data_IF_809713774319
#
_entry.id   IF_809713774319
#
_cell.length_a   1.000
_cell.length_b   1.000
_cell.length_c   1.000
_cell.angle_alpha   90.00
_cell.angle_beta   90.00
_cell.angle_gamma   90.00
#
_symmetry.space_group_name_H-M   'P 1'
#
loop_
_entity.id
_entity.type
_entity.pdbx_description
1 polymer ?
#
# COMPACT_ATOMS: atom_id res chain seq x y z
N UNK A 1 2.34 13.01 -8.27
CA UNK A 1 1.49 12.67 -6.34
C UNK A 1 1.01 11.46 -6.88
N UNK A 2 1.23 10.21 -6.30
CA UNK A 2 0.70 9.08 -5.60
C UNK A 2 0.35 8.52 -4.79
N UNK A 3 -1.41 8.74 -4.50
CA UNK A 3 -1.64 8.20 -3.33
C UNK A 3 -2.17 6.88 -3.14
N UNK A 4 -1.91 6.32 -1.88
CA UNK A 4 -2.58 4.81 -1.55
C UNK A 4 -3.22 4.96 -0.11
N UNK A 5 -3.85 4.19 0.61
CA UNK A 5 -4.17 4.09 1.60
C UNK A 5 -4.93 2.40 1.83
N UNK A 6 -4.49 2.33 3.21
CA UNK A 6 -5.02 0.42 3.60
C UNK A 6 -5.89 1.18 5.17
N UNK A 7 -6.85 -0.10 4.74
CA UNK A 7 -7.19 -0.25 5.92
C UNK A 7 -7.36 -1.83 6.10
N UNK A 8 -6.77 -2.28 7.31
CA UNK A 8 -6.63 -3.43 8.03
C UNK A 8 -7.61 -4.07 8.84
N UNK A 9 -8.33 -5.00 9.15
CA UNK A 9 -8.82 -5.57 10.38
C UNK A 9 -9.19 -7.41 10.48
N UNK A 10 -9.03 -7.69 11.19
CA UNK A 10 -9.03 -9.58 11.89
C UNK A 10 -9.29 -10.45 10.22
N UNK A 11 -10.50 -10.04 9.67
CA UNK A 11 -10.97 -10.50 8.75
C UNK A 11 -10.74 -10.12 7.13
N UNK A 12 -10.42 -9.05 6.76
CA UNK A 12 -9.99 -8.13 5.84
C UNK A 12 -8.77 -6.80 5.76
N UNK A 13 -8.92 -6.69 4.49
CA UNK A 13 -7.90 -5.58 4.24
C UNK A 13 -8.38 -5.32 3.07
N UNK A 14 -8.62 -3.44 3.68
CA UNK A 14 -9.38 -2.93 2.60
C UNK A 14 -8.31 -1.84 1.95
N UNK A 15 -8.41 -1.65 0.09
CA UNK A 15 -7.07 -0.73 -0.59
C UNK A 15 -7.73 0.40 -1.49
N UNK A 16 -7.02 1.35 -1.24
CA UNK A 16 -7.62 2.51 -1.90
C UNK A 16 -6.58 3.17 -2.95
N UNK A 17 -6.14 3.19 -4.09
CA UNK A 17 -5.54 3.89 -4.54
C UNK A 17 -5.78 4.99 -5.39
N UNK A 18 -5.03 5.58 -6.17
CA UNK A 18 -4.72 6.57 -7.22
C UNK A 18 -4.42 6.46 -7.91
N UNK A 19 -5.37 6.15 -9.48
CA UNK A 19 -5.09 5.09 -10.25
C UNK A 19 -4.32 6.02 -11.74
N UNK A 20 -4.40 7.49 -11.19
CA UNK A 20 -4.22 8.43 -12.25
C UNK A 20 -2.69 8.69 -13.16
N UNK A 21 -2.57 8.13 -13.88
CA UNK A 21 -1.23 8.09 -14.79
C UNK A 21 -0.85 9.41 -14.75
N UNK A 22 -0.12 9.83 -14.33
CA UNK A 22 0.56 11.29 -14.79
C UNK A 22 1.51 10.59 -16.05
N UNK A 23 0.70 10.87 -17.35
CA UNK A 23 1.57 10.84 -18.60
C UNK A 23 2.09 12.60 -18.56
N UNK A 24 3.46 12.00 -18.09
CA UNK A 24 4.62 13.70 -18.70
C UNK A 24 4.47 13.14 -20.09
N UNK A 25 4.47 14.03 -20.91
CA UNK A 25 4.78 14.23 -22.21
C UNK A 25 6.16 14.76 -22.23
N UNK A 26 6.95 14.71 -21.02
CA UNK A 26 8.49 14.46 -21.16
C UNK A 26 8.99 13.45 -21.10
N UNK A 27 9.91 12.66 -21.17
CA UNK A 27 10.69 11.66 -21.35
C UNK A 27 11.67 11.81 -20.39
N UNK A 28 11.78 12.81 -19.76
CA UNK A 28 12.91 13.07 -18.92
C UNK A 28 12.53 12.94 -17.39
N UNK A 29 11.41 12.85 -17.10
CA UNK A 29 10.78 12.42 -15.48
C UNK A 29 10.73 11.35 -15.12
N UNK A 30 11.34 10.48 -14.10
CA UNK A 30 10.44 9.33 -13.69
C UNK A 30 9.16 9.33 -13.61
N UNK A 31 8.36 8.75 -14.04
CA UNK A 31 7.18 8.38 -13.72
C UNK A 31 6.49 7.77 -11.95
N UNK A 32 6.26 9.00 -11.32
CA UNK A 32 5.81 8.24 -9.99
C UNK A 32 4.88 7.88 -10.43
N UNK A 33 4.28 6.30 -9.91
CA UNK A 33 2.71 5.86 -9.78
C UNK A 33 2.98 5.21 -8.42
N UNK A 34 1.44 5.08 -7.90
CA UNK A 34 1.08 3.96 -7.01
C UNK A 34 0.27 2.92 -8.00
N UNK A 35 1.05 1.63 -8.01
CA UNK A 35 0.65 0.44 -8.53
C UNK A 35 0.54 -0.41 -7.55
N UNK A 36 -0.55 -1.50 -7.60
CA UNK A 36 -0.88 -2.34 -7.28
C UNK A 36 -0.37 -3.81 -8.21
N UNK A 37 0.03 -4.74 -7.02
CA UNK A 37 0.30 -5.90 -8.23
C UNK A 37 -0.37 -6.94 -6.88
N UNK A 38 -0.44 -8.14 -7.49
CA UNK A 38 -0.65 -9.83 -6.65
C UNK A 38 0.51 -10.42 -6.79
N UNK A 39 0.93 -10.67 -5.14
CA UNK A 39 2.06 -11.56 -5.11
C UNK A 39 1.18 -13.39 -5.56
N UNK A 40 0.40 -13.40 -4.80
CA UNK A 40 -0.10 -14.99 -4.68
C UNK A 40 -1.52 -14.38 -4.97
N UNK A 41 -2.41 -14.90 -6.07
CA UNK A 41 -3.37 -14.78 -6.39
C UNK A 41 -4.63 -14.90 -5.04
N UNK A 42 -5.66 -13.74 -4.88
CA UNK A 42 -6.66 -13.78 -4.18
C UNK A 42 -5.76 -13.99 -2.61
N UNK A 43 -4.91 -13.82 -2.19
CA UNK A 43 -3.81 -13.96 -0.64
C UNK A 43 -2.48 -12.86 -0.43
N UNK A 44 -2.01 -12.75 -1.35
CA UNK A 44 -0.79 -11.97 -0.92
C UNK A 44 -0.68 -10.61 -2.59
N UNK A 45 -0.51 -9.24 -1.54
CA UNK A 45 -0.09 -8.16 -2.64
C UNK A 45 1.05 -7.15 -2.37
N UNK A 46 1.29 -6.51 -3.52
CA UNK A 46 2.22 -5.68 -2.65
C UNK A 46 1.76 -4.03 -3.73
N UNK A 47 2.00 -3.05 -2.62
CA UNK A 47 1.88 -1.81 -3.15
C UNK A 47 2.81 -0.90 -3.25
N UNK A 48 2.87 0.09 -3.89
CA UNK A 48 4.44 0.57 -4.04
C UNK A 48 3.90 1.80 -4.42
N UNK A 49 4.41 2.98 -4.21
CA UNK A 49 4.33 4.63 -4.54
C UNK A 49 6.25 4.89 -4.55
N UNK A 50 6.56 5.17 -5.53
CA UNK A 50 7.55 5.65 -6.18
C UNK A 50 8.36 5.81 -7.89
N UNK A 51 9.16 5.55 -8.07
CA UNK A 51 10.20 5.30 -9.49
C UNK A 51 9.71 3.52 -9.73
N UNK A 52 8.94 3.59 -10.72
CA UNK A 52 8.52 2.24 -11.53
C UNK A 52 9.51 1.22 -11.19
N UNK A 53 10.37 1.02 -11.73
CA UNK A 53 11.84 0.40 -12.29
C UNK A 53 12.01 -0.39 -10.99
N UNK A 54 12.07 0.68 -9.88
CA UNK A 54 12.33 -0.05 -8.11
C UNK A 54 10.90 -0.96 -8.08
N UNK A 55 9.87 -0.49 -8.09
CA UNK A 55 8.51 -0.77 -7.19
C UNK A 55 8.27 -2.07 -8.53
N UNK A 56 8.67 -2.07 -9.51
CA UNK A 56 8.45 -3.81 -10.18
C UNK A 56 9.11 -4.39 -10.09
N UNK A 57 10.48 -4.25 -9.72
CA UNK A 57 11.61 -5.29 -9.81
C UNK A 57 11.27 -6.03 -8.31
N UNK A 58 10.94 -4.72 -7.29
CA UNK A 58 11.35 -5.51 -5.99
C UNK A 58 9.41 -5.97 -5.76
N UNK A 59 8.63 -5.73 -6.85
CA UNK A 59 7.56 -7.00 -6.83
C UNK A 59 7.81 -8.31 -7.25
N UNK A 60 8.92 -8.37 -8.44
CA UNK A 60 9.03 -10.17 -9.11
C UNK A 60 10.53 -10.05 -8.09
N UNK A 61 10.51 -9.69 -7.24
CA UNK A 61 11.57 -10.28 -6.13
C UNK A 61 10.56 -10.63 -4.86
N UNK A 62 9.37 -10.34 -4.66
CA UNK A 62 8.31 -10.81 -3.64
C UNK A 62 7.24 -11.66 -4.13
N UNK A 63 7.54 -12.00 -5.74
CA UNK A 63 6.69 -13.08 -6.68
C UNK A 63 7.62 -14.71 -6.44
N UNK A 64 9.40 -14.14 -6.39
CA UNK A 64 9.87 -15.20 -7.02
C UNK A 64 10.34 -15.61 -5.49
N UNK A 65 10.11 -14.92 -4.32
CA UNK A 65 10.05 -15.06 -2.89
C UNK A 65 9.05 -15.98 -2.34
N UNK A 66 7.85 -15.54 -2.93
CA UNK A 66 6.33 -16.42 -2.22
C UNK A 66 6.05 -18.05 -2.95
N UNK A 67 7.17 -18.30 -3.76
CA UNK A 67 7.44 -20.09 -4.66
C UNK A 67 8.14 -20.38 -3.52
N UNK A 68 8.71 -19.86 -2.99
CA UNK A 68 9.79 -20.70 -2.03
C UNK A 68 9.11 -20.87 -0.12
N UNK A 69 7.97 -20.14 -0.39
CA UNK A 69 7.06 -20.33 1.19
C UNK A 69 7.84 -19.74 1.89
N UNK A 70 8.47 -18.20 1.49
CA UNK A 70 8.98 -17.15 2.64
C UNK A 70 7.56 -16.61 3.36
N UNK A 71 7.88 -16.31 5.03
CA UNK A 71 6.74 -15.27 5.04
C UNK A 71 6.91 -13.62 4.91
N UNK A 72 5.30 -13.22 4.51
CA UNK A 72 5.44 -11.93 4.03
C UNK A 72 6.48 -10.86 4.57
N UNK A 73 6.49 -11.22 6.24
CA UNK A 73 7.45 -9.71 6.55
C UNK A 73 9.43 -10.39 6.46
N UNK A 74 9.37 -11.96 6.29
CA UNK A 74 10.76 -12.15 5.68
C UNK A 74 11.11 -11.15 4.11
N UNK A 75 9.47 -11.77 3.34
CA UNK A 75 10.08 -11.22 2.33
C UNK A 75 10.01 -9.36 2.22
N UNK A 76 9.18 -8.62 2.90
CA UNK A 76 9.60 -7.13 3.58
C UNK A 76 10.78 -7.01 3.94
N UNK A 77 11.33 -7.79 4.66
CA UNK A 77 13.21 -7.64 5.27
C UNK A 77 14.07 -7.57 3.83
N UNK A 78 13.66 -8.63 3.21
CA UNK A 78 14.37 -8.86 2.21
C UNK A 78 14.35 -7.79 1.06
N UNK A 79 13.21 -7.14 0.66
CA UNK A 79 13.03 -6.06 -0.30
C UNK A 79 13.68 -5.09 0.23
N UNK A 80 13.33 -4.53 1.54
CA UNK A 80 13.69 -3.45 2.40
C UNK A 80 15.41 -3.38 2.13
N UNK A 81 16.45 -4.98 2.44
CA UNK A 81 17.72 -4.55 2.41
C UNK A 81 17.59 -4.95 0.78
N UNK A 82 17.05 -4.68 -0.18
CA UNK A 82 17.25 -4.39 -1.71
C UNK A 82 17.64 -3.21 -1.99
N UNK A 83 16.72 -2.56 -1.65
CA UNK A 83 16.64 -0.69 -1.64
C UNK A 83 16.76 -0.36 -1.12
N UNK A 84 17.55 -0.70 -0.06
CA UNK A 84 18.74 0.35 0.75
C UNK A 84 20.19 0.22 0.43
N UNK A 85 20.79 -0.82 -0.38
CA UNK A 85 22.02 -1.07 -0.88
C UNK A 85 22.64 -0.07 -1.36
N UNK A 86 23.58 0.34 -1.05
CA UNK A 86 23.99 1.74 -1.62
C UNK A 86 24.82 2.64 -2.28
N UNK A 87 24.50 1.41 -3.41
CA UNK A 87 24.03 1.69 -5.04
C UNK A 87 22.87 2.14 -5.72
N UNK A 88 21.47 2.34 -4.45
CA UNK A 88 20.46 2.40 -4.72
C UNK A 88 19.59 4.15 -3.88
N UNK A 89 20.57 4.25 -2.70
CA UNK A 89 20.51 5.20 -2.10
C UNK A 89 19.25 6.54 -2.39
N UNK A 90 19.10 6.68 -3.84
CA UNK A 90 18.06 7.71 -4.49
C UNK A 90 16.56 7.31 -4.27
N UNK A 91 16.73 5.95 -4.08
CA UNK A 91 15.37 5.48 -4.45
C UNK A 91 14.55 5.80 -3.90
N UNK A 92 13.71 6.80 -4.00
CA UNK A 92 12.50 7.60 -3.19
C UNK A 92 11.66 6.57 -3.65
N UNK A 93 11.06 5.16 -2.85
CA UNK A 93 10.16 4.57 -2.57
C UNK A 93 9.53 4.51 -1.11
N UNK A 94 7.99 4.11 -1.47
CA UNK A 94 7.12 3.32 0.01
C UNK A 94 6.57 2.13 -0.57
N UNK A 95 6.27 1.23 -0.01
CA UNK A 95 5.66 0.15 -0.38
C UNK A 95 5.21 -0.53 0.67
N UNK A 96 4.12 -1.21 0.59
CA UNK A 96 3.39 -2.16 1.13
C UNK A 96 3.33 -3.44 0.71
N UNK A 97 3.69 -4.56 1.40
CA UNK A 97 3.28 -5.83 1.05
C UNK A 97 2.18 -6.47 2.54
N UNK A 98 1.24 -7.10 1.79
CA UNK A 98 -0.05 -7.76 2.99
C UNK A 98 -1.29 -8.39 2.44
N UNK A 99 -1.41 -9.09 3.10
CA UNK A 99 -2.33 -10.19 2.51
C UNK A 99 -2.68 -11.15 4.33
N UNK A 100 -3.15 -12.26 4.00
CA UNK A 100 -3.23 -13.42 4.57
C UNK A 100 -2.19 -14.56 4.56
N UNK A 101 -1.82 -14.81 5.91
CA UNK A 101 -0.50 -15.77 6.17
C UNK A 101 -1.49 -16.99 6.00
N UNK A 102 -0.15 -17.63 6.04
CA UNK A 102 -0.42 -19.40 6.13
C UNK A 102 -1.41 -20.11 6.75
N UNK A 103 -1.32 -19.11 8.17
CA UNK A 103 -2.48 -19.48 9.52
C UNK A 103 -3.81 -18.89 8.95
N UNK A 104 -4.05 -18.18 8.01
CA UNK A 104 -5.57 -16.98 7.95
C UNK A 104 -5.54 -15.79 8.48
N UNK A 105 -3.82 -15.28 9.28
CA UNK A 105 -3.77 -14.10 9.67
C UNK A 105 -3.83 -12.86 8.55
N UNK A 106 -4.71 -11.95 9.03
CA UNK A 106 -4.46 -10.50 8.19
C UNK A 106 -3.07 -9.97 8.36
N UNK A 107 -2.40 -9.76 7.37
CA UNK A 107 -0.99 -8.97 7.96
C UNK A 107 -0.49 -7.90 6.52
N UNK A 108 0.01 -6.74 6.62
CA UNK A 108 0.80 -5.73 6.13
C UNK A 108 1.82 -5.35 6.99
N UNK A 109 2.89 -5.04 5.75
CA UNK A 109 4.12 -4.84 6.27
C UNK A 109 4.44 -3.39 5.29
N UNK A 110 5.10 -2.24 5.94
CA UNK A 110 5.43 -1.08 5.58
C UNK A 110 6.84 -0.84 4.86
N UNK A 111 7.56 -0.83 4.33
CA UNK A 111 8.88 -1.25 3.46
C UNK A 111 9.07 0.59 2.89
N UNK A 112 9.73 1.29 4.07
CA UNK A 112 10.64 3.11 3.25
C UNK A 112 12.38 2.74 3.53
N UNK A 113 12.35 3.81 2.89
CA UNK A 113 14.07 3.87 2.19
C UNK A 113 14.31 4.27 3.68
N UNK A 114 13.90 4.91 4.83
CA UNK A 114 14.93 5.63 5.81
C UNK A 114 14.65 4.71 7.43
N UNK A 115 13.42 3.57 7.58
CA UNK A 115 13.50 3.10 8.85
C UNK A 115 13.14 1.60 8.28
N UNK A 116 13.52 0.74 9.59
CA UNK A 116 12.79 -0.85 9.45
C UNK A 116 11.69 -0.65 8.96
N UNK A 117 11.41 -2.13 8.34
CA UNK A 117 10.07 -2.24 7.55
C UNK A 117 9.12 -2.96 9.20
N UNK A 118 8.03 -2.14 9.21
CA UNK A 118 6.82 -1.50 10.26
C UNK A 118 6.04 -2.49 9.69
N UNK A 119 5.77 -3.72 10.88
CA UNK A 119 4.63 -4.43 10.49
C UNK A 119 3.19 -4.51 11.08
N UNK A 120 2.44 -5.18 10.55
CA UNK A 120 1.04 -4.64 11.66
C UNK A 120 -0.07 -6.00 11.05
N UNK A 121 -0.60 -6.30 12.75
CA UNK A 121 -1.22 -7.98 12.86
C UNK A 121 -2.53 -7.35 13.88
N UNK A 122 -3.61 -6.81 12.64
CA UNK A 122 -4.87 -6.92 13.69
C UNK A 122 -5.38 -7.66 14.06
N UNK A 123 -5.61 -7.33 15.51
CA UNK A 123 -6.19 -8.40 16.63
C UNK A 123 -7.68 -8.28 16.46
N UNK A 124 -8.60 -9.09 16.86
CA UNK A 124 -10.04 -9.59 16.84
C UNK A 124 -10.80 -7.92 17.54
N UNK A 125 -11.40 -7.59 17.14
CA UNK A 125 -11.84 -5.90 17.14
C UNK A 125 -11.24 -4.96 17.14
N UNK A 126 -9.75 -5.29 16.99
CA UNK A 126 -8.65 -3.82 16.03
C UNK A 126 -9.01 -3.56 15.06
N UNK A 127 -8.66 -2.68 14.58
CA UNK A 127 -8.16 -1.52 13.12
C UNK A 127 -6.91 -0.64 13.23
N UNK A 128 -6.17 -1.48 12.20
CA UNK A 128 -5.13 -0.63 11.78
C UNK A 128 -5.14 -0.25 10.40
N UNK A 129 -4.56 0.90 10.14
CA UNK A 129 -4.88 1.27 8.93
C UNK A 129 -3.21 2.85 8.47
N UNK A 130 -3.15 2.76 7.07
CA UNK A 130 -2.16 3.15 6.72
C UNK A 130 -2.80 4.05 5.68
N UNK A 131 -1.49 5.39 5.19
CA UNK A 131 -1.73 5.94 4.08
C UNK A 131 -0.52 6.54 4.11
N UNK A 132 0.34 6.77 2.39
CA UNK A 132 1.42 7.41 2.48
C UNK A 132 1.62 8.56 2.03
N UNK A 133 2.78 8.50 2.43
CA UNK A 133 3.12 10.22 2.94
C UNK A 133 4.51 10.94 1.80
N UNK A 134 4.52 10.13 0.97
CA UNK A 134 5.98 10.55 0.11
C UNK A 134 5.82 11.61 -0.63
N UNK A 135 4.69 12.30 -0.96
CA UNK A 135 4.54 13.99 -1.29
C UNK A 135 3.39 14.86 -0.80
N UNK A 136 3.08 14.65 0.50
CA UNK A 136 2.09 15.79 1.18
C UNK A 136 2.82 16.95 1.67
N UNK A 137 2.31 18.00 1.65
CA UNK A 137 2.41 19.12 2.50
C UNK A 137 1.95 18.86 3.48
N UNK A 138 0.67 18.20 3.30
CA UNK A 138 -0.29 18.03 4.56
C UNK A 138 -0.49 16.75 5.02
N UNK A 139 -0.61 16.06 6.00
CA UNK A 139 -0.35 14.31 6.62
C UNK A 139 -1.73 13.93 6.26
N UNK A 140 -1.38 12.70 5.47
CA UNK A 140 -1.95 12.23 4.69
C UNK A 140 -3.27 11.36 5.84
N UNK A 141 -1.86 10.61 6.97
CA UNK A 141 -2.13 9.72 8.00
C UNK A 141 -3.52 10.71 8.98
N UNK A 142 -2.80 11.72 9.56
CA UNK A 142 -3.88 12.20 10.32
C UNK A 142 -5.14 12.62 9.61
N UNK A 143 -5.22 12.84 8.46
CA UNK A 143 -6.62 13.09 7.39
C UNK A 143 -7.63 11.65 7.16
N UNK A 144 -6.47 10.02 7.22
CA UNK A 144 -7.16 8.86 7.55
C UNK A 144 -7.89 8.44 8.37
N UNK A 145 -6.93 9.04 10.24
CA UNK A 145 -7.69 8.84 11.39
C UNK A 145 -8.81 9.81 11.70
N UNK A 146 -8.88 10.95 11.13
CA UNK A 146 -9.87 11.58 11.52
C UNK A 146 -11.20 11.48 10.41
N UNK A 147 -11.14 10.62 9.48
CA UNK A 147 -11.77 10.12 8.33
C UNK A 147 -12.76 9.06 8.88
N UNK A 148 -11.91 8.20 9.38
CA UNK A 148 -11.78 6.64 9.80
C UNK A 148 -12.67 6.85 11.32
N UNK A 149 -12.80 8.04 12.09
CA UNK A 149 -13.05 7.97 13.41
C UNK A 149 -14.83 8.97 12.87
N UNK A 150 -14.88 9.61 11.81
CA UNK A 150 -16.33 10.42 11.38
C UNK A 150 -17.02 8.80 10.47
N UNK A 151 -16.39 8.32 9.75
CA UNK A 151 -17.57 6.97 8.65
C UNK A 151 -17.74 5.93 9.22
N UNK A 152 -16.46 5.23 10.88
CA UNK A 152 -15.97 3.57 10.89
C UNK A 152 -15.08 3.31 10.33
N UNK A 153 -14.89 2.01 10.64
CA UNK A 153 -13.88 1.10 10.15
C UNK A 153 -14.23 -0.80 10.17
N UNK A 154 -15.07 -0.60 10.96
CA UNK A 154 -15.61 -2.01 11.35
C UNK A 154 -16.03 -2.44 9.96
N UNK A 155 -16.41 -2.01 8.86
CA UNK A 155 -16.71 -2.91 7.46
C UNK A 155 -16.19 -2.51 6.06
N UNK A 156 -15.69 -3.15 5.68
CA UNK A 156 -15.08 -2.91 4.01
C UNK A 156 -15.86 -1.62 3.36
N UNK A 157 -17.41 -1.34 3.39
CA UNK A 157 -17.99 -0.19 2.89
C UNK A 157 -17.48 1.22 3.49
N UNK A 158 -17.13 1.00 4.92
CA UNK A 158 -17.12 1.86 5.97
C UNK A 158 -15.85 2.47 5.80
N UNK A 159 -14.43 1.27 5.97
CA UNK A 159 -12.84 1.85 5.20
C UNK A 159 -12.93 2.22 3.78
N UNK A 160 -13.64 1.68 2.76
CA UNK A 160 -13.49 2.55 1.93
C UNK A 160 -14.31 3.58 1.32
N UNK A 161 -15.23 4.12 2.24
CA UNK A 161 -16.01 5.89 2.60
C UNK A 161 -15.08 6.29 3.02
N UNK A 162 -14.05 6.15 3.92
CA UNK A 162 -13.25 6.98 4.07
C UNK A 162 -12.12 7.13 3.70
N UNK A 163 -11.28 6.07 3.03
CA UNK A 163 -10.52 6.22 1.94
C UNK A 163 -10.69 6.67 0.76
N UNK A 164 -11.76 6.80 0.38
CA UNK A 164 -11.87 7.77 -0.72
C UNK A 164 -12.61 8.98 -0.51
N UNK A 165 -12.99 9.47 0.66
CA UNK A 165 -12.94 10.64 1.25
C UNK A 165 -10.89 11.57 1.50
N UNK A 166 -10.56 10.75 1.79
CA UNK A 166 -9.17 10.89 1.64
C UNK A 166 -9.04 11.17 0.61
N UNK A 167 -8.74 10.43 -0.68
CA UNK A 167 -8.42 10.28 -1.94
C UNK A 167 -8.89 11.91 -2.42
N UNK A 168 -10.56 12.34 -2.55
CA UNK A 168 -11.18 13.22 -2.79
C UNK A 168 -10.38 14.55 -2.61
N UNK A 169 -10.03 14.59 -1.05
CA UNK A 169 -9.58 15.49 -0.26
C UNK A 169 -7.95 15.93 -0.76
N UNK A 170 -7.09 15.22 -1.09
CA UNK A 170 -5.95 14.91 -1.83
C UNK A 170 -5.59 14.98 -3.22
N UNK A 171 -6.92 14.54 -4.21
CA UNK A 171 -6.74 14.46 -5.32
C UNK A 171 -7.69 15.73 -6.24
N UNK A 172 -8.48 16.11 -5.16
CA UNK A 172 -9.60 16.69 -5.77
C UNK A 172 -9.39 18.15 -6.00
N UNK A 173 -7.93 18.75 -6.08
CA UNK A 173 -7.41 19.80 -6.86
C UNK A 173 -7.02 19.48 -7.93
N UNK A 174 -6.52 18.60 -8.50
CA UNK A 174 -6.04 18.20 -9.81
C UNK A 174 -7.23 18.13 -11.04
N UNK A 175 -6.34 18.46 -12.28
CA UNK A 175 -7.53 18.77 -13.50
C UNK A 175 -8.00 17.70 -14.14
N UNK A 176 -9.20 16.73 -13.80
CA UNK A 176 -9.51 15.79 -14.26
C UNK A 176 -10.34 14.83 -13.37
N UNK A 177 -11.35 13.79 -13.89
CA UNK A 177 -12.03 12.91 -12.75
C UNK A 177 -10.86 12.20 -12.09
N UNK A 178 -10.28 12.06 -10.53
CA UNK A 178 -10.01 11.27 -10.27
C UNK A 178 -10.45 9.87 -10.24
N UNK A 179 -9.64 9.33 -10.91
CA UNK A 179 -9.51 7.95 -10.75
C UNK A 179 -9.30 6.64 -9.75
N UNK A 180 -9.71 5.82 -9.01
CA UNK A 180 -9.57 5.37 -7.50
C UNK A 180 -9.90 3.91 -8.09
N UNK A 181 -8.86 3.08 -7.75
CA UNK A 181 -8.81 1.70 -7.35
C UNK A 181 -9.64 1.28 -5.99
N UNK A 182 -10.31 0.19 -5.62
CA UNK A 182 -10.30 0.00 -4.50
C UNK A 182 -10.57 -1.84 -4.60
N UNK A 183 -9.39 -2.57 -4.20
CA UNK A 183 -9.70 -3.53 -3.58
C UNK A 183 -9.59 -4.08 -2.64
N UNK A 184 -10.23 -5.48 -2.37
CA UNK A 184 -9.96 -6.13 -0.80
C UNK A 184 -9.43 -7.51 -0.85
N UNK A 185 -8.67 -7.93 0.66
CA UNK A 185 -8.46 -8.90 0.33
C UNK A 185 -9.23 -9.36 1.91
N UNK A 186 -10.05 -10.30 1.63
CA UNK A 186 -10.85 -11.00 2.65
C UNK A 186 -10.19 -12.27 2.91
N UNK A 187 -10.05 -12.84 4.33
CA UNK A 187 -9.87 -14.42 4.88
C UNK A 187 -11.13 -14.98 4.54
N UNK A 188 -10.73 -16.04 3.81
CA UNK A 188 -11.58 -16.62 3.16
C UNK A 188 -12.60 -17.80 4.40
N UNK A 189 -13.61 -18.21 4.25
CA UNK A 189 -14.37 -18.84 6.07
C UNK A 189 -14.00 -20.19 5.47
N UNK A 190 -13.98 -20.63 6.52
CA UNK A 190 -13.43 -22.60 6.29
C UNK A 190 -15.12 -22.66 6.55
#
# INVERSE_FOLDING_TARGET
MSLFSIVAREDFISIVLDCNEFQSNDDQYPQEMTIFREITPNQSFYIFAGQIEYGEASWEVAKALSVQDLKLIDIANIIHDYLNRKDRTSAKMEAVIGGVSENGEIQYHIITDAEEVQSHYPKIGESLYYANDLSYRLNPMEELARKLMMEGMSSIKQAQTAQLALLRKFTGARAGNPVAQCMVVEKQPH
#
